data_IF_683800656760
#
_entry.id   IF_683800656760
#
_cell.length_a   1.000
_cell.length_b   1.000
_cell.length_c   1.000
_cell.angle_alpha   90.00
_cell.angle_beta   90.00
_cell.angle_gamma   90.00
#
_symmetry.space_group_name_H-M   'P 1'
#
loop_
_entity.id
_entity.type
_entity.pdbx_description
1 polymer ?
#
# COMPACT_ATOMS: atom_id res chain seq x y z
N UNK A 1 -3.70 -11.56 -2.55
CA UNK A 1 -4.29 -10.42 -3.28
C UNK A 1 -3.41 -9.84 -2.37
N UNK A 2 -2.54 -8.22 -2.60
CA UNK A 2 -2.11 -7.20 -1.77
C UNK A 2 -3.37 -6.25 -1.51
N UNK A 3 -2.98 -5.72 -0.24
CA UNK A 3 -4.39 -4.80 0.36
C UNK A 3 -3.44 -3.40 0.24
N UNK A 4 -4.49 -2.33 0.02
CA UNK A 4 -4.41 -1.14 0.20
C UNK A 4 -5.49 -0.77 1.52
N UNK A 5 -4.40 -0.29 2.66
CA UNK A 5 -5.61 0.19 3.65
C UNK A 5 -5.32 1.43 4.31
N UNK A 6 -6.32 2.24 3.85
CA UNK A 6 -6.56 3.98 4.01
C UNK A 6 -7.38 3.77 5.62
N UNK A 7 -6.38 4.32 6.33
CA UNK A 7 -6.68 4.81 7.67
C UNK A 7 -7.43 6.40 7.67
N UNK A 8 -8.34 6.46 7.99
CA UNK A 8 -9.13 7.93 7.95
C UNK A 8 -9.92 8.35 9.25
N UNK A 9 -10.25 9.39 9.72
CA UNK A 9 -11.66 10.08 10.83
C UNK A 9 -12.57 11.01 10.07
N UNK A 10 -13.48 11.03 10.55
CA UNK A 10 -14.76 11.97 9.69
C UNK A 10 -14.61 13.53 10.37
N UNK A 11 -13.82 13.60 11.43
CA UNK A 11 -13.43 14.70 11.67
C UNK A 11 -12.22 15.44 11.45
N UNK A 12 -11.10 14.83 10.34
CA UNK A 12 -10.08 14.74 9.53
C UNK A 12 -10.19 15.76 8.99
N UNK A 13 -9.61 17.08 8.34
CA UNK A 13 -10.06 17.51 7.58
C UNK A 13 -8.98 17.56 6.23
N UNK A 14 -7.95 16.81 6.31
CA UNK A 14 -7.15 16.25 5.33
C UNK A 14 -7.64 15.41 5.03
N UNK A 15 -8.75 14.44 5.58
CA UNK A 15 -8.70 13.04 5.43
C UNK A 15 -10.44 13.41 4.36
N UNK A 16 -11.07 14.78 4.53
CA UNK A 16 -12.29 14.83 3.71
C UNK A 16 -11.38 15.49 2.09
N UNK A 17 -10.23 16.25 2.26
CA UNK A 17 -9.84 16.51 1.04
C UNK A 17 -9.28 15.64 -0.02
N UNK A 18 -8.62 14.49 0.81
CA UNK A 18 -8.19 13.10 0.07
C UNK A 18 -9.38 12.43 -0.47
N UNK A 19 -10.58 12.09 0.39
CA UNK A 19 -11.67 11.63 -0.92
C UNK A 19 -11.63 11.43 -1.79
N UNK A 20 -12.02 12.84 -2.04
CA UNK A 20 -12.54 13.03 -3.88
C UNK A 20 -11.18 12.65 -4.69
N UNK A 21 -10.00 13.32 -4.26
CA UNK A 21 -8.90 12.90 -5.06
C UNK A 21 -8.85 11.34 -5.49
N UNK A 22 -9.03 10.61 -4.32
CA UNK A 22 -8.98 8.74 -4.71
C UNK A 22 -11.06 8.69 -5.33
N UNK A 23 -11.46 9.01 -5.21
CA UNK A 23 -13.13 8.94 -5.75
C UNK A 23 -13.00 9.03 -7.04
N UNK A 24 -12.53 10.49 -7.72
CA UNK A 24 -12.49 11.11 -9.08
C UNK A 24 -11.70 10.43 -10.02
N UNK A 25 -10.41 10.04 -9.05
CA UNK A 25 -9.05 9.70 -10.22
C UNK A 25 -9.45 8.13 -10.61
N UNK A 26 -9.76 8.55 -12.54
CA UNK A 26 -9.82 7.51 -13.26
C UNK A 26 -8.38 6.14 -12.90
N UNK A 27 -7.08 7.22 -13.02
CA UNK A 27 -6.10 5.89 -12.67
C UNK A 27 -5.78 5.68 -11.56
N UNK A 28 -6.50 5.79 -10.48
CA UNK A 28 -6.62 5.40 -9.25
C UNK A 28 -7.36 3.86 -9.42
N UNK A 29 -8.30 4.02 -9.40
CA UNK A 29 -9.82 3.03 -10.08
C UNK A 29 -8.58 2.22 -10.96
N UNK A 30 -8.23 2.35 -11.77
CA UNK A 30 -7.93 1.46 -12.54
C UNK A 30 -6.60 0.53 -12.09
N UNK A 31 -5.83 1.07 -11.09
CA UNK A 31 -4.73 0.12 -10.19
C UNK A 31 -5.31 -0.25 -9.06
N UNK A 32 -6.38 0.27 -8.61
CA UNK A 32 -7.19 -0.67 -7.32
C UNK A 32 -7.33 -1.96 -7.85
N UNK A 33 -7.89 -2.18 -8.79
CA UNK A 33 -8.06 -3.78 -9.41
C UNK A 33 -6.88 -4.72 -8.77
N UNK A 34 -5.64 -4.16 -8.57
CA UNK A 34 -4.58 -5.19 -8.14
C UNK A 34 -4.95 -5.65 -6.59
N UNK A 35 -5.32 -4.20 -5.99
CA UNK A 35 -5.34 -4.19 -4.51
C UNK A 35 -6.73 -4.76 -4.05
N UNK A 36 -6.69 -5.14 -2.51
CA UNK A 36 -8.02 -5.33 -1.67
C UNK A 36 -8.11 -3.88 -1.23
N UNK A 37 -9.26 -3.02 -1.34
CA UNK A 37 -9.15 -1.84 -0.98
C UNK A 37 -9.83 -2.00 0.24
N UNK A 38 -9.09 -1.37 1.19
CA UNK A 38 -9.92 -1.53 2.51
C UNK A 38 -9.98 0.03 3.08
N UNK A 39 -11.06 0.84 3.50
CA UNK A 39 -10.99 1.76 4.64
C UNK A 39 -11.44 1.68 5.86
N UNK A 40 -10.63 2.06 6.78
CA UNK A 40 -11.55 2.08 8.19
C UNK A 40 -11.69 3.85 8.73
N UNK A 41 -12.53 3.53 9.04
CA UNK A 41 -13.24 5.10 9.53
C UNK A 41 -13.24 4.96 11.70
N UNK A 42 -12.75 6.19 11.69
CA UNK A 42 -13.23 6.56 13.35
C UNK A 42 -12.42 5.35 14.29
N UNK A 43 -13.57 4.63 14.92
CA UNK A 43 -13.41 3.37 15.61
C UNK A 43 -12.83 2.42 15.11
N UNK A 44 -13.04 2.09 13.81
CA UNK A 44 -12.66 1.18 13.26
C UNK A 44 -11.20 0.68 12.84
N UNK A 45 -10.28 2.05 13.52
CA UNK A 45 -8.71 1.84 12.98
C UNK A 45 -8.10 0.80 13.70
N UNK A 46 -7.39 -0.15 12.83
CA UNK A 46 -6.29 -1.25 13.98
C UNK A 46 -5.20 -0.58 14.78
N UNK A 47 -5.26 -1.25 15.90
CA UNK A 47 -4.38 -0.73 16.60
C UNK A 47 -2.97 -1.44 17.24
N UNK A 48 -2.59 -2.61 15.99
CA UNK A 48 -1.34 -3.00 16.26
C UNK A 48 -0.13 -2.26 15.88
N UNK A 49 0.83 -2.43 16.62
CA UNK A 49 2.34 -1.27 16.05
C UNK A 49 2.56 -0.87 14.74
N UNK A 50 2.68 -1.94 13.74
CA UNK A 50 2.48 -2.34 12.38
C UNK A 50 1.94 -0.82 11.66
N UNK A 51 0.76 -0.31 12.26
CA UNK A 51 -0.08 0.80 11.78
C UNK A 51 0.41 1.98 12.20
N UNK A 52 1.53 1.75 12.81
CA UNK A 52 1.82 3.43 13.93
C UNK A 52 3.50 3.41 13.42
N UNK A 53 3.94 3.26 12.19
CA UNK A 53 4.88 3.22 11.67
C UNK A 53 5.98 4.80 12.51
N UNK A 54 5.54 5.21 11.94
CA UNK A 54 6.32 7.32 12.17
C UNK A 54 5.20 7.66 12.91
N UNK A 55 3.84 7.31 13.58
CA UNK A 55 2.99 8.38 14.19
C UNK A 55 1.53 7.95 14.05
N UNK A 56 0.25 8.26 14.65
CA UNK A 56 -1.22 8.22 14.70
C UNK A 56 -1.48 9.58 14.11
N UNK A 57 -0.79 9.93 13.11
CA UNK A 57 -1.87 11.08 12.25
C UNK A 57 -2.86 10.68 11.05
N UNK A 58 -3.48 11.59 10.68
CA UNK A 58 -4.24 11.30 9.91
C UNK A 58 -4.68 12.27 8.32
N UNK A 59 -5.00 11.53 7.30
CA UNK A 59 -4.86 9.99 6.50
C UNK A 59 -4.19 9.47 6.80
N UNK A 60 -3.24 8.22 7.12
CA UNK A 60 -2.38 6.80 6.62
C UNK A 60 -2.83 5.98 5.61
N UNK A 61 -2.27 5.91 4.77
CA UNK A 61 -2.10 4.91 3.42
C UNK A 61 -1.48 4.26 3.73
N UNK A 62 -1.58 2.46 3.70
CA UNK A 62 -0.79 1.01 3.76
C UNK A 62 -0.56 0.77 3.12
N UNK A 63 0.47 -0.18 2.64
CA UNK A 63 0.30 -1.12 1.11
C UNK A 63 0.64 -2.28 2.18
N UNK A 64 -0.12 -3.64 2.19
CA UNK A 64 0.32 -4.99 2.67
C UNK A 64 0.04 -5.78 1.99
N UNK A 65 0.87 -7.01 2.26
CA UNK A 65 0.86 -7.94 1.07
C UNK A 65 -0.17 -8.92 1.61
N UNK A 66 -0.18 -10.21 1.19
CA UNK A 66 -1.24 -11.64 0.68
C UNK A 66 -1.44 -11.93 2.14
N UNK A 67 -0.18 -11.68 3.34
CA UNK A 67 -0.20 -12.21 4.50
C UNK A 67 -1.05 -11.12 5.47
N UNK A 68 -0.96 -9.51 5.34
CA UNK A 68 -1.54 -8.64 6.09
C UNK A 68 -0.31 -7.99 6.52
N UNK A 69 1.10 -7.97 6.20
CA UNK A 69 2.17 -7.50 7.04
C UNK A 69 2.23 -6.11 5.97
N UNK A 70 2.27 -5.32 6.69
CA UNK A 70 2.67 -3.83 6.15
C UNK A 70 4.19 -3.86 5.41
N UNK A 71 4.06 -3.06 4.23
CA UNK A 71 5.40 -3.09 3.46
C UNK A 71 6.09 -1.62 3.84
N UNK A 72 7.38 -1.14 4.70
CA UNK A 72 7.64 -0.50 5.23
C UNK A 72 8.11 1.12 3.92
N UNK A 73 8.96 0.62 2.91
CA UNK A 73 8.98 0.94 1.91
C UNK A 73 7.88 1.83 0.72
N UNK A 74 6.82 0.96 0.73
CA UNK A 74 5.48 1.34 0.07
C UNK A 74 5.19 2.46 0.34
N UNK A 75 5.78 3.77 0.74
CA UNK A 75 5.17 4.99 1.59
C UNK A 75 5.52 6.54 0.45
N UNK A 76 4.56 7.38 0.49
CA UNK A 76 5.29 8.95 -0.01
C UNK A 76 6.53 9.39 0.26
N UNK A 77 7.06 9.27 -1.29
CA UNK A 77 8.50 9.99 -1.28
C UNK A 77 8.65 11.48 -1.66
N UNK A 78 7.64 12.02 -1.99
CA UNK A 78 7.23 13.71 -2.08
C UNK A 78 8.18 14.04 -0.50
N UNK A 79 9.37 14.99 -1.06
CA UNK A 79 10.00 15.67 0.31
C UNK A 79 9.30 16.75 1.28
N UNK A 80 8.26 17.02 0.97
CA UNK A 80 7.19 17.22 1.91
C UNK A 80 6.70 16.60 2.58
N UNK A 81 6.43 15.25 2.39
CA UNK A 81 5.84 14.25 3.14
C UNK A 81 7.05 13.75 4.03
N UNK A 82 8.10 14.01 4.06
CA UNK A 82 9.30 12.94 5.13
C UNK A 82 9.15 12.65 5.99
N UNK A 83 8.38 13.52 7.20
CA UNK A 83 8.02 13.11 8.64
C UNK A 83 7.01 12.52 8.98
N UNK A 84 5.72 12.49 7.59
CA UNK A 84 4.67 11.47 7.36
C UNK A 84 4.75 10.56 6.55
N UNK A 85 5.36 9.71 6.00
CA UNK A 85 5.35 9.14 5.16
C UNK A 85 4.50 8.51 4.51
N UNK A 86 3.47 8.10 5.09
CA UNK A 86 2.12 7.05 4.96
C UNK A 86 0.80 8.11 4.69
N UNK A 87 1.58 9.99 5.11
CA UNK A 87 0.24 10.54 4.43
C UNK A 87 0.06 11.06 2.98
N UNK A 88 -1.04 11.50 2.29
CA UNK A 88 -0.56 11.77 0.95
C UNK A 88 -2.08 13.16 0.79
N UNK A 89 -1.12 14.18 -0.48
CA UNK A 89 -2.26 14.72 -0.55
C UNK A 89 -2.55 14.95 -1.93
N UNK A 90 -1.75 14.56 -2.31
CA UNK A 90 -2.04 14.76 -4.50
C UNK A 90 -2.19 13.10 -4.57
N UNK A 91 -3.14 12.89 -6.13
CA UNK A 91 -3.04 12.17 -6.66
C UNK A 91 -1.91 11.82 -7.44
N UNK A 92 -0.75 12.27 -7.90
CA UNK A 92 0.41 11.93 -8.11
C UNK A 92 0.97 10.99 -7.34
N UNK A 93 0.94 11.28 -6.15
CA UNK A 93 1.82 10.62 -4.70
C UNK A 93 0.95 9.41 -4.77
N UNK A 94 0.13 9.29 -4.67
CA UNK A 94 -0.43 8.26 -4.51
C UNK A 94 -0.37 7.22 -5.68
N UNK A 95 -0.59 7.52 -7.12
CA UNK A 95 -0.40 6.98 -8.18
C UNK A 95 1.00 6.13 -8.20
N UNK A 96 2.10 6.79 -7.35
CA UNK A 96 3.70 6.87 -7.95
C UNK A 96 3.85 5.38 -6.71
N UNK A 97 3.08 5.58 -5.31
CA UNK A 97 3.27 4.37 -4.32
C UNK A 97 2.15 3.34 -4.98
N UNK A 98 1.12 3.53 -5.83
CA UNK A 98 0.16 2.40 -5.89
C UNK A 98 1.15 1.82 -7.51
N UNK A 99 1.75 2.45 -7.85
CA UNK A 99 2.24 1.73 -9.55
C UNK A 99 3.89 1.04 -8.85
N UNK A 100 4.50 1.11 -7.62
CA UNK A 100 5.62 0.72 -7.08
C UNK A 100 5.41 -0.38 -6.53
N UNK A 101 3.84 -0.39 -5.58
CA UNK A 101 2.92 -1.74 -4.87
C UNK A 101 2.92 -2.64 -5.86
N UNK A 102 2.40 -2.84 -6.84
CA UNK A 102 2.05 -3.36 -8.20
C UNK A 102 3.25 -4.01 -8.39
N UNK A 103 4.23 -3.44 -9.08
CA UNK A 103 5.78 -3.74 -9.42
C UNK A 103 5.95 -4.64 -8.23
N UNK A 104 6.61 -4.26 -7.32
CA UNK A 104 6.98 -4.87 -6.38
C UNK A 104 6.03 -6.16 -6.07
N UNK A 105 4.63 -6.41 -6.16
CA UNK A 105 3.83 -7.12 -5.78
C UNK A 105 4.07 -8.62 -6.97
N UNK A 106 4.05 -8.18 -7.55
CA UNK A 106 3.50 -9.16 -8.74
C UNK A 106 4.81 -9.65 -9.97
N UNK A 107 5.98 -8.53 -9.86
CA UNK A 107 7.32 -8.96 -10.43
C UNK A 107 7.75 -9.73 -9.38
N UNK A 108 7.92 -9.83 -7.77
CA UNK A 108 8.50 -10.88 -6.97
C UNK A 108 7.56 -12.54 -7.47
N UNK A 109 6.40 -12.15 -8.06
CA UNK A 109 6.01 -13.69 -8.11
C UNK A 109 6.75 -14.62 -9.21
N UNK A 110 7.20 -13.51 -10.24
CA UNK A 110 7.50 -14.51 -11.52
C UNK A 110 9.32 -14.63 -11.22
N UNK A 111 9.51 -14.46 -10.02
CA UNK A 111 10.93 -14.83 -9.27
C UNK A 111 10.95 -16.00 -8.68
N UNK A 112 9.86 -15.78 -7.73
CA UNK A 112 9.59 -17.24 -6.87
C UNK A 112 9.69 -18.48 -7.55
N UNK A 113 8.49 -18.29 -9.06
CA UNK A 113 8.36 -19.00 -9.51
C UNK A 113 9.33 -20.16 -10.53
N UNK A 114 10.40 -19.07 -10.97
CA UNK A 114 11.89 -19.30 -11.50
C UNK A 114 12.06 -19.87 -10.70
N UNK A 115 12.49 -19.79 -9.47
CA UNK A 115 13.28 -20.23 -8.40
C UNK A 115 13.52 -21.61 -7.90
N UNK A 116 11.89 -21.90 -7.94
CA UNK A 116 11.63 -23.71 -7.63
C UNK A 116 10.99 -24.24 -9.12
N UNK A 117 12.01 -23.75 -10.27
CA UNK A 117 11.77 -25.01 -11.33
C UNK A 117 13.45 -25.10 -11.00
N UNK A 118 14.37 -24.50 -10.87
CA UNK A 118 15.71 -24.67 -11.12
C UNK A 118 16.06 -25.61 -9.95
N UNK A 119 15.56 -26.27 -8.94
CA UNK A 119 15.56 -26.57 -7.68
C UNK A 119 15.30 -27.84 -8.40
N UNK A 120 14.04 -28.06 -8.68
CA UNK A 120 13.62 -29.50 -9.20
C UNK A 120 14.40 -30.15 -10.34
N UNK A 121 15.56 -29.32 -11.22
CA UNK A 121 16.11 -30.13 -11.90
C UNK A 121 17.92 -30.36 -11.73
N UNK A 122 17.81 -30.17 -10.19
CA UNK A 122 19.14 -30.34 -9.84
C UNK A 122 19.12 -31.88 -8.93
N UNK A 123 18.05 -32.20 -8.20
CA UNK A 123 17.86 -33.34 -7.72
C UNK A 123 17.81 -34.80 -8.48
N UNK A 124 17.51 -34.70 -9.93
CA UNK A 124 17.44 -36.08 -10.83
C UNK A 124 18.79 -36.69 -11.33
N UNK A 125 19.65 -35.78 -11.04
CA UNK A 125 21.76 -35.97 -11.74
C UNK A 125 22.38 -37.20 -10.38
N UNK A 126 21.96 -37.46 -9.34
CA UNK A 126 22.36 -38.19 -8.72
C UNK A 126 21.87 -40.19 -8.60
#
# INVERSE_FOLDING_TARGET
MPMMLIIHKTWCGACKSLKPTIKDSRPIWELSKYFIMVNTEDSEEPHDEQYFIDGGYYPRIYFLDSQGKVHHDLHNRDPAFLKYKFSFAYEEQILQTMKFAVGKFYNTQSTAQQNTQQQTTQQQKK
#
